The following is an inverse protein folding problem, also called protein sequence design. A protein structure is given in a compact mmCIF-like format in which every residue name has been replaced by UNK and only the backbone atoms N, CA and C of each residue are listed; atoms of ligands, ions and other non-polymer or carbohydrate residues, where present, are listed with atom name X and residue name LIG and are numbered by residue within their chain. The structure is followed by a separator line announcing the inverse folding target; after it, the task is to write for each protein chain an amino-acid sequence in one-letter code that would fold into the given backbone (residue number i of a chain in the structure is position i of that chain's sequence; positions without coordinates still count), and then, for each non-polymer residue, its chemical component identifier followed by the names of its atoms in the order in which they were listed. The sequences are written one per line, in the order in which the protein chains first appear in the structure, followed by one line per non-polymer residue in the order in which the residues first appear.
data_IF_747245028704
#
_entry.id   IF_747245028704
#
_cell.length_a   1.000
_cell.length_b   1.000
_cell.length_c   1.000
_cell.angle_alpha   90.00
_cell.angle_beta   90.00
_cell.angle_gamma   90.00
#
_symmetry.space_group_name_H-M   'P 1'
#
loop_
_entity.id
_entity.type
_entity.pdbx_description
1 polymer ?
#
# COMPACT_ATOMS: atom_id res chain seq x y z
N UNK A 1 6.12 -7.34 16.38
CA UNK A 1 7.61 -8.01 16.72
C UNK A 1 8.50 -7.21 16.96
N UNK A 2 9.57 -7.37 17.63
CA UNK A 2 10.50 -6.48 18.23
C UNK A 2 11.93 -5.99 16.90
N UNK A 3 11.72 -5.24 16.65
CA UNK A 3 13.61 -4.79 15.76
C UNK A 3 14.77 -5.42 16.36
N UNK A 4 15.46 -5.94 14.99
CA UNK A 4 16.68 -5.90 14.89
C UNK A 4 17.61 -4.77 15.75
N UNK A 5 18.50 -5.53 16.21
CA UNK A 5 19.65 -4.46 16.79
C UNK A 5 19.84 -2.99 15.58
N UNK A 6 20.46 -3.70 14.69
CA UNK A 6 20.44 -2.87 13.35
C UNK A 6 19.39 -1.78 13.23
N UNK A 7 17.62 -2.03 13.20
CA UNK A 7 16.96 -1.67 13.22
C UNK A 7 16.66 -0.52 13.77
N UNK A 8 16.78 -0.35 15.00
CA UNK A 8 16.80 -0.34 16.28
C UNK A 8 17.67 0.99 16.46
N UNK A 9 19.30 0.83 15.92
CA UNK A 9 20.31 1.58 15.76
C UNK A 9 20.09 2.84 14.54
N UNK A 10 19.38 2.47 13.28
CA UNK A 10 18.80 3.08 12.66
C UNK A 10 17.73 4.28 13.27
N UNK A 11 16.84 3.57 13.45
CA UNK A 11 15.65 4.59 14.53
C UNK A 11 16.37 5.66 15.46
N UNK A 12 17.27 5.32 15.80
CA UNK A 12 17.62 6.10 17.32
C UNK A 12 18.86 7.16 16.95
N UNK A 13 19.44 6.59 15.13
CA UNK A 13 20.36 7.95 15.18
C UNK A 13 19.91 8.74 13.85
N UNK A 14 18.47 8.58 13.47
CA UNK A 14 17.78 9.38 12.46
C UNK A 14 17.46 10.99 13.08
N UNK A 15 18.08 11.85 12.24
CA UNK A 15 17.47 13.06 12.76
C UNK A 15 16.79 13.66 11.98
N UNK A 16 15.90 13.20 11.09
CA UNK A 16 14.56 13.21 10.38
C UNK A 16 13.40 13.25 11.02
N UNK A 17 12.21 14.50 10.64
CA UNK A 17 11.27 14.90 11.56
C UNK A 17 10.01 13.97 10.88
N UNK A 18 9.59 12.96 10.84
CA UNK A 18 8.00 12.36 9.91
C UNK A 18 7.02 12.35 10.76
N UNK A 19 7.27 12.99 11.76
CA UNK A 19 6.47 13.34 13.08
C UNK A 19 4.70 14.12 11.93
N UNK A 20 4.69 14.31 11.22
CA UNK A 20 3.32 14.65 10.72
C UNK A 20 3.08 14.42 9.39
N UNK A 21 4.01 12.89 9.32
CA UNK A 21 3.78 11.73 8.30
C UNK A 21 2.16 11.08 8.71
N UNK A 22 1.56 10.76 8.43
CA UNK A 22 0.50 9.83 8.13
C UNK A 22 0.72 8.14 6.96
N UNK A 23 0.72 7.24 7.65
CA UNK A 23 0.83 5.95 7.38
C UNK A 23 -0.47 4.99 7.18
N UNK A 24 -0.89 3.86 6.28
CA UNK A 24 -1.94 3.22 6.29
C UNK A 24 -1.27 2.08 5.72
N UNK A 25 -1.55 0.56 6.79
CA UNK A 25 -1.11 -0.69 6.35
C UNK A 25 -2.82 -1.45 5.99
N UNK A 26 -2.72 -1.88 4.76
CA UNK A 26 -3.92 -2.44 4.29
C UNK A 26 -3.34 -4.20 4.44
N UNK A 27 -3.83 -4.92 5.37
CA UNK A 27 -3.25 -6.31 5.40
C UNK A 27 -4.21 -7.39 3.93
N UNK A 28 -3.94 -7.49 3.40
CA UNK A 28 -4.43 -8.18 2.76
C UNK A 28 -4.52 -9.39 2.52
N UNK A 29 -4.75 -10.23 3.51
CA UNK A 29 -4.94 -11.77 3.95
C UNK A 29 -5.90 -12.50 3.64
N UNK A 30 -6.08 -13.31 3.60
CA UNK A 30 -7.19 -13.78 3.60
C UNK A 30 -7.86 -14.75 4.87
N UNK A 31 -7.26 -14.24 5.59
CA UNK A 31 -7.35 -14.59 7.39
C UNK A 31 -8.29 -13.28 8.14
N UNK A 32 -8.82 -13.66 9.06
CA UNK A 32 -9.53 -12.63 10.02
C UNK A 32 -8.50 -12.28 10.86
N UNK A 33 -9.35 -10.79 11.46
CA UNK A 33 -7.99 -10.61 12.28
C UNK A 33 -7.99 -11.52 13.57
N UNK A 34 -8.57 -12.53 14.06
CA UNK A 34 -8.70 -13.43 15.17
C UNK A 34 -8.04 -14.74 14.88
N UNK A 35 -7.26 -14.84 13.30
CA UNK A 35 -6.45 -15.42 12.83
C UNK A 35 -5.00 -14.98 12.84
N UNK A 36 -4.15 -15.50 12.78
CA UNK A 36 -2.51 -15.51 12.85
C UNK A 36 -2.31 -15.45 11.28
N UNK A 37 -1.57 -13.87 10.78
CA UNK A 37 -1.49 -14.10 9.63
C UNK A 37 0.07 -13.59 9.45
N UNK A 38 0.60 -14.50 8.65
CA UNK A 38 2.25 -13.91 8.04
C UNK A 38 2.72 -12.63 7.83
N UNK A 39 1.49 -12.20 6.66
CA UNK A 39 2.34 -10.70 6.53
C UNK A 39 2.06 -9.92 7.35
N UNK A 40 1.30 -10.16 8.57
CA UNK A 40 1.36 -9.29 9.34
C UNK A 40 2.77 -9.36 10.22
N UNK A 41 3.44 -10.38 10.21
CA UNK A 41 4.65 -10.12 10.98
C UNK A 41 5.93 -9.22 10.02
N UNK A 42 5.55 -8.89 8.64
CA UNK A 42 6.29 -8.16 7.86
C UNK A 42 5.93 -6.38 8.17
N UNK A 43 4.24 -6.41 8.39
CA UNK A 43 3.38 -5.24 8.77
C UNK A 43 3.85 -4.81 9.86
N UNK A 44 4.33 -5.54 11.13
CA UNK A 44 4.84 -4.96 12.10
C UNK A 44 6.19 -4.50 12.26
N UNK A 45 7.12 -5.15 11.63
CA UNK A 45 8.37 -4.53 11.52
C UNK A 45 8.57 -2.93 10.86
N UNK A 46 7.68 -2.94 9.75
CA UNK A 46 7.75 -1.82 9.01
C UNK A 46 6.73 -0.80 9.58
N UNK A 47 5.74 -1.06 10.18
CA UNK A 47 5.28 0.06 11.39
C UNK A 47 5.70 0.41 12.84
N UNK A 48 6.36 -1.00 12.87
CA UNK A 48 7.46 -0.26 13.99
C UNK A 48 8.39 0.75 13.82
N UNK A 49 9.45 0.56 12.52
CA UNK A 49 10.14 1.54 12.50
C UNK A 49 9.62 3.36 11.72
N UNK A 50 8.49 3.16 11.57
CA UNK A 50 7.82 4.19 11.11
C UNK A 50 7.48 4.94 12.54
N UNK A 51 6.48 4.54 13.46
CA UNK A 51 6.23 4.48 14.61
C UNK A 51 7.12 5.07 15.63
N UNK A 52 8.74 4.16 15.43
CA UNK A 52 9.80 4.89 16.05
C UNK A 52 10.10 6.38 15.58
N UNK A 53 10.22 6.42 14.43
CA UNK A 53 10.29 7.76 13.56
C UNK A 53 9.57 9.31 13.65
N UNK A 54 7.89 8.71 14.77
CA UNK A 54 7.09 9.73 14.92
C UNK A 54 6.13 9.76 13.90
N UNK A 55 6.31 8.73 12.48
CA UNK A 55 4.78 8.43 12.17
C UNK A 55 3.45 8.12 12.49
N UNK A 56 2.77 9.15 12.23
CA UNK A 56 1.37 8.33 13.12
C UNK A 56 0.46 7.01 11.87
N UNK A 57 0.71 5.82 12.17
CA UNK A 57 0.36 4.74 11.52
C UNK A 57 -0.90 4.11 11.85
N UNK A 58 -1.97 3.93 10.61
CA UNK A 58 -3.41 3.35 10.73
C UNK A 58 -3.11 2.14 10.15
N UNK A 59 -3.84 0.84 10.64
CA UNK A 59 -3.77 -0.26 9.61
C UNK A 59 -5.11 -1.05 10.17
N UNK A 60 -5.39 -2.23 8.78
CA UNK A 60 -6.86 -2.55 8.75
C UNK A 60 -6.26 -3.97 8.02
N UNK A 61 -7.43 -4.91 8.17
CA UNK A 61 -7.44 -5.74 7.60
C UNK A 61 -8.83 -5.64 6.58
N UNK A 62 -8.73 -5.82 5.48
CA UNK A 62 -10.10 -5.57 4.20
C UNK A 62 -11.21 -6.63 4.58
N UNK A 63 -10.06 -7.85 4.74
CA UNK A 63 -11.18 -8.94 5.00
C UNK A 63 -12.62 -9.32 6.02
N UNK A 64 -11.84 -8.19 7.23
CA UNK A 64 -12.88 -7.84 8.17
C UNK A 64 -14.35 -7.29 8.09
N UNK A 65 -14.05 -6.51 6.70
CA UNK A 65 -15.11 -5.50 6.66
C UNK A 65 -15.80 -6.33 5.25
N UNK A 66 -16.97 -5.37 4.96
CA UNK A 66 -18.14 -5.85 3.93
C UNK A 66 -18.18 -4.78 2.66
N UNK A 67 -16.52 -5.12 1.99
CA UNK A 67 -16.60 -4.30 0.96
C UNK A 67 -16.79 -5.24 -0.19
N UNK A 68 -17.97 -4.43 -0.74
CA UNK A 68 -18.99 -4.22 -2.25
C UNK A 68 -17.77 -4.52 -3.24
N UNK A 69 -17.69 -5.90 -4.24
CA UNK A 69 -17.47 -5.46 -5.56
C UNK A 69 -17.97 -4.28 -6.70
N UNK A 70 -17.22 -3.87 -6.91
CA UNK A 70 -17.71 -2.70 -8.05
C UNK A 70 -16.75 -1.65 -8.48
N UNK A 71 -17.37 -0.88 -9.73
CA UNK A 71 -16.35 0.36 -10.29
C UNK A 71 -16.89 1.74 -9.85
N UNK A 72 -17.74 1.95 -8.71
CA UNK A 72 -18.61 2.76 -8.17
C UNK A 72 -17.42 3.70 -6.70
N UNK A 73 -17.27 4.64 -5.88
CA UNK A 73 -17.21 4.90 -5.17
C UNK A 73 -17.64 4.29 -3.69
N UNK A 74 -19.21 3.97 -3.94
CA UNK A 74 -20.26 4.06 -2.96
C UNK A 74 -21.21 2.92 -4.29
N UNK A 75 -21.24 1.61 -3.25
CA UNK A 75 -22.06 0.29 -4.07
C UNK A 75 -22.86 0.70 -3.59
N UNK A 76 -23.37 1.05 -2.48
CA UNK A 76 -24.78 1.16 -2.07
C UNK A 76 -25.85 1.39 -2.77
N UNK A 77 -25.44 2.65 -3.38
CA UNK A 77 -26.29 3.81 -4.59
C UNK A 77 -26.46 3.09 -6.08
N UNK A 78 -25.46 1.66 -5.85
CA UNK A 78 -25.82 0.42 -7.20
C UNK A 78 -25.66 -0.87 -7.06
N UNK A 79 -26.69 -0.87 -5.80
CA UNK A 79 -27.78 -2.29 -5.41
C UNK A 79 -27.51 -3.16 -4.43
N UNK A 80 -26.07 -2.84 -3.68
CA UNK A 80 -25.47 -3.62 -2.66
C UNK A 80 -26.15 -2.78 -1.58
N UNK A 81 -26.36 -3.69 -0.73
CA UNK A 81 -26.99 -3.32 0.91
C UNK A 81 -26.12 -2.59 1.50
N UNK A 82 -24.82 -3.13 1.50
CA UNK A 82 -23.89 -2.40 2.23
C UNK A 82 -22.28 -2.50 1.73
N UNK A 83 -22.04 -1.65 1.96
CA UNK A 83 -20.43 -1.37 1.64
C UNK A 83 -18.94 -0.33 2.41
N UNK A 84 -18.67 -1.12 3.00
CA UNK A 84 -17.75 -0.29 3.74
C UNK A 84 -16.48 0.45 3.35
N UNK A 85 -16.32 0.02 1.97
CA UNK A 85 -15.40 1.25 1.42
C UNK A 85 -15.26 2.47 1.45
N UNK A 86 -16.68 3.10 1.55
CA UNK A 86 -16.09 4.73 1.49
C UNK A 86 -15.97 5.02 2.67
N UNK A 87 -15.90 4.29 3.83
CA UNK A 87 -15.12 4.39 5.32
C UNK A 87 -13.34 4.20 5.15
N UNK A 88 -13.43 3.08 4.98
CA UNK A 88 -12.00 2.74 4.09
C UNK A 88 -11.11 3.36 3.39
N UNK A 89 -11.92 4.07 2.45
CA UNK A 89 -11.58 4.98 1.15
C UNK A 89 -10.87 6.69 2.06
N UNK A 90 -11.62 7.10 2.82
CA UNK A 90 -11.39 8.31 3.72
C UNK A 90 -10.25 7.61 4.53
N UNK A 91 -9.72 7.03 5.46
CA UNK A 91 -8.71 6.55 5.91
C UNK A 91 -7.86 6.43 4.88
N UNK A 92 -7.36 5.63 3.93
CA UNK A 92 -6.42 5.82 2.89
C UNK A 92 -6.18 7.11 2.54
N UNK A 93 -7.17 8.17 1.69
CA UNK A 93 -7.06 9.39 1.53
C UNK A 93 -6.76 10.30 2.94
N UNK A 94 -6.63 10.31 3.61
CA UNK A 94 -6.20 10.94 4.86
C UNK A 94 -4.82 10.54 5.08
N UNK A 95 -3.99 8.98 4.45
CA UNK A 95 -2.58 9.39 4.74
C UNK A 95 -1.77 9.67 3.49
N UNK A 96 -0.31 9.74 4.36
CA UNK A 96 0.92 10.16 3.08
C UNK A 96 1.53 9.23 2.30
N UNK A 97 1.12 7.66 3.13
CA UNK A 97 1.75 6.78 2.65
C UNK A 97 0.60 4.92 2.37
N UNK A 98 0.54 4.77 1.40
CA UNK A 98 -0.23 3.50 1.97
C UNK A 98 0.77 1.99 1.58
N UNK A 99 0.88 1.18 2.18
CA UNK A 99 1.25 -0.13 1.63
C UNK A 99 0.08 -1.23 2.43
N UNK A 100 0.64 -2.25 1.33
CA UNK A 100 -0.60 -3.14 0.90
C UNK A 100 0.30 -4.37 1.17
N UNK A 101 -0.09 -4.77 2.44
CA UNK A 101 0.46 -6.49 2.74
C UNK A 101 -0.08 -7.78 1.86
N UNK A 102 0.67 -8.35 1.59
CA UNK A 102 -0.14 -9.73 0.14
C UNK A 102 0.45 -11.20 0.82
N UNK A 103 -0.42 -11.89 1.04
CA UNK A 103 0.22 -12.90 0.62
C UNK A 103 -0.24 -14.33 -0.57
N UNK A 104 0.95 -14.72 -1.05
CA UNK A 104 0.68 -15.48 -2.30
C UNK A 104 -0.07 -16.42 -2.55
N UNK A 105 -0.81 -16.45 -3.23
CA UNK A 105 -1.66 -17.96 -3.96
C UNK A 105 -1.58 -18.31 -5.47
N UNK A 106 -1.03 -19.39 -5.55
CA UNK A 106 -0.73 -19.91 -6.81
C UNK A 106 0.26 -18.99 -7.21
N UNK A 107 1.43 -18.15 -7.34
CA UNK A 107 2.07 -17.66 -7.85
C UNK A 107 1.19 -15.76 -8.10
N UNK A 108 0.30 -15.70 -7.21
CA UNK A 108 -0.77 -13.99 -7.30
C UNK A 108 -0.65 -13.66 -5.96
N UNK A 109 -1.12 -12.40 -6.18
CA UNK A 109 -1.70 -11.91 -4.86
C UNK A 109 -2.96 -12.26 -4.75
N UNK A 110 -3.48 -12.10 -3.59
CA UNK A 110 -4.82 -12.28 -3.02
C UNK A 110 -5.94 -11.69 -3.55
N UNK A 111 -6.87 -12.65 -3.76
CA UNK A 111 -8.37 -11.64 -4.23
C UNK A 111 -8.71 -10.39 -3.18
N UNK A 112 -8.05 -10.29 -2.27
CA UNK A 112 -8.65 -8.86 -1.25
C UNK A 112 -7.58 -8.35 -1.81
N UNK A 113 -6.28 -8.17 -1.97
CA UNK A 113 -5.40 -7.28 -2.37
C UNK A 113 -6.29 -6.94 -3.66
N UNK A 114 -6.75 -7.84 -4.91
CA UNK A 114 -7.31 -7.21 -5.77
C UNK A 114 -8.20 -6.69 -5.99
N UNK A 115 -9.49 -7.05 -4.74
CA UNK A 115 -10.37 -6.16 -4.47
C UNK A 115 -10.11 -4.96 -3.98
N UNK A 116 -9.36 -4.42 -3.04
CA UNK A 116 -8.21 -3.49 -2.77
C UNK A 116 -7.72 -2.28 -3.14
N UNK A 117 -7.51 -2.80 -4.58
CA UNK A 117 -6.90 -2.10 -6.08
C UNK A 117 -8.26 -1.72 -6.47
N UNK A 118 -9.00 -2.96 -6.90
CA UNK A 118 -10.15 -2.22 -7.99
C UNK A 118 -11.16 -1.38 -7.42
N UNK A 119 -10.68 -1.07 -6.05
CA UNK A 119 -11.62 -0.49 -4.86
C UNK A 119 -11.05 1.10 -4.82
N UNK A 120 -10.15 1.17 -5.25
CA UNK A 120 -8.53 2.30 -5.32
C UNK A 120 -9.45 2.89 -6.52
N UNK A 121 -9.44 2.13 -6.98
CA UNK A 121 -9.73 2.79 -8.93
C UNK A 121 -11.03 3.61 -8.88
N UNK A 122 -11.94 2.44 -8.23
CA UNK A 122 -13.59 3.68 -7.84
C UNK A 122 -13.09 4.83 -7.71
N UNK A 123 -11.76 5.44 -7.07
CA UNK A 123 -12.24 6.95 -6.53
C UNK A 123 -11.33 7.27 -7.60
N UNK A 124 -10.18 6.84 -8.44
CA UNK A 124 -9.68 7.57 -9.34
C UNK A 124 -9.90 8.95 -9.99
N UNK A 125 -10.96 9.16 -10.09
CA UNK A 125 -11.51 9.81 -10.89
C UNK A 125 -11.65 11.51 -10.68
N UNK A 126 -11.62 11.24 -9.14
CA UNK A 126 -11.80 12.37 -8.28
C UNK A 126 -10.12 13.52 -7.97
N UNK A 127 -10.49 14.25 -8.49
CA UNK A 127 -9.67 15.67 -8.21
C UNK A 127 -9.01 16.16 -6.97
N UNK A 128 -7.73 16.54 -6.87
CA UNK A 128 -7.19 17.32 -5.78
C UNK A 128 -7.93 19.02 -6.10
N UNK A 129 -7.17 19.63 -4.80
CA UNK A 129 -7.29 21.05 -5.20
C UNK A 129 -6.78 21.97 -6.64
N UNK A 130 -5.51 21.26 -6.99
CA UNK A 130 -5.09 21.37 -8.07
C UNK A 130 -5.10 21.16 -9.28
N UNK A 131 -6.60 20.60 -9.09
CA UNK A 131 -7.37 19.64 -10.95
C UNK A 131 -6.48 18.35 -11.25
N UNK A 132 -5.39 17.95 -10.10
CA UNK A 132 -4.81 16.72 -10.59
C UNK A 132 -5.34 15.46 -9.95
N UNK A 133 -4.87 14.04 -10.18
CA UNK A 133 -5.59 13.07 -9.57
C UNK A 133 -5.39 12.86 -8.04
N UNK A 134 -6.70 12.86 -7.11
CA UNK A 134 -6.66 13.20 -5.83
C UNK A 134 -5.23 11.96 -5.06
N UNK A 135 -4.74 11.40 -5.93
CA UNK A 135 -3.84 9.95 -5.22
C UNK A 135 -2.84 11.00 -5.27
N UNK A 136 -1.83 12.09 -6.26
CA UNK A 136 -1.05 12.30 -6.34
C UNK A 136 -0.24 13.39 -4.88
N UNK A 137 0.79 12.97 -4.72
CA UNK A 137 1.63 13.47 -3.29
C UNK A 137 1.59 12.66 -2.45
N UNK A 138 1.33 11.04 -2.95
CA UNK A 138 1.00 9.83 -2.00
C UNK A 138 2.22 9.23 -2.32
N UNK A 139 2.42 8.36 -1.53
CA UNK A 139 3.54 7.42 -1.58
C UNK A 139 2.76 6.17 -1.57
N UNK A 140 3.53 4.52 -2.39
CA UNK A 140 2.73 3.40 -2.52
C UNK A 140 4.37 2.46 -1.96
N UNK A 141 3.57 1.37 -1.56
CA UNK A 141 4.65 0.23 -1.11
C UNK A 141 3.91 -1.03 -1.16
N UNK A 142 4.48 -2.24 -0.70
CA UNK A 142 3.99 -3.70 -0.29
C UNK A 142 4.91 -4.56 0.15
N UNK A 143 3.92 -5.23 0.58
CA UNK A 143 5.14 -6.49 1.76
C UNK A 143 4.29 -7.64 1.33
N UNK A 144 4.97 -8.76 0.88
CA UNK A 144 4.93 -9.75 0.68
C UNK A 144 5.70 -11.00 0.91
N UNK A 145 4.05 -11.88 1.80
CA UNK A 145 4.79 -13.31 1.95
C UNK A 145 4.14 -14.49 1.86
N UNK A 146 4.70 -16.03 1.17
CA UNK A 146 4.62 -16.98 1.02
C UNK A 146 5.31 -17.71 1.23
N UNK A 147 4.90 -19.33 0.60
CA UNK A 147 5.36 -20.45 0.65
C UNK A 147 6.04 -21.27 -0.87
N UNK A 148 6.00 -20.39 -1.49
CA UNK A 148 5.66 -20.31 -3.52
C UNK A 148 6.89 -19.17 -3.83
N UNK A 149 6.47 -19.41 -4.90
CA UNK A 149 7.30 -18.14 -5.94
C UNK A 149 5.77 -17.35 -6.55
N UNK A 150 7.02 -15.96 -6.79
CA UNK A 150 5.64 -15.31 -7.48
C UNK A 150 5.67 -13.75 -6.63
N UNK A 151 6.72 -13.42 -5.43
CA UNK A 151 6.75 -12.13 -4.70
C UNK A 151 7.10 -11.36 -5.65
N UNK A 152 7.86 -11.12 -6.38
CA UNK A 152 8.28 -10.34 -7.57
C UNK A 152 6.70 -10.00 -8.98
N UNK A 153 6.35 -11.16 -8.77
CA UNK A 153 4.76 -10.75 -9.40
C UNK A 153 3.67 -10.01 -8.55
N UNK A 154 3.39 -10.60 -7.92
CA UNK A 154 2.77 -9.94 -6.76
C UNK A 154 3.35 -8.40 -6.85
N UNK A 155 3.82 -8.50 -5.96
CA UNK A 155 5.04 -6.99 -6.29
C UNK A 155 4.79 -5.84 -7.61
N UNK A 156 4.81 -5.95 -8.35
CA UNK A 156 4.95 -5.87 -9.64
C UNK A 156 3.25 -5.15 -9.63
N UNK A 157 2.63 -6.15 -10.03
CA UNK A 157 1.14 -5.61 -10.12
C UNK A 157 0.55 -4.91 -9.22
N UNK A 158 0.81 -4.73 -7.64
CA UNK A 158 0.95 -3.89 -6.65
C UNK A 158 1.25 -2.84 -7.17
N UNK A 159 2.77 -2.74 -7.27
CA UNK A 159 2.98 -1.39 -7.49
C UNK A 159 2.78 -0.40 -8.19
N UNK A 160 2.40 -1.31 -10.21
CA UNK A 160 2.13 -0.92 -10.86
C UNK A 160 1.14 -0.30 -10.52
N UNK A 161 -0.21 -0.76 -10.29
CA UNK A 161 -1.42 -0.45 -9.92
C UNK A 161 -1.36 1.12 -9.64
N UNK A 162 -0.75 1.02 -7.79
CA UNK A 162 -0.49 1.87 -7.13
C UNK A 162 0.14 3.60 -7.95
N UNK A 163 0.92 3.13 -9.40
CA UNK A 163 1.59 4.62 -10.13
C UNK A 163 0.64 4.68 -10.94
N UNK A 164 -0.10 3.74 -11.58
CA UNK A 164 -1.23 4.19 -12.20
C UNK A 164 -2.62 4.55 -12.02
N UNK A 165 -2.42 4.72 -10.47
CA UNK A 165 -3.70 5.49 -9.45
C UNK A 165 -3.11 6.90 -9.23
N UNK A 166 -1.77 7.16 -9.17
CA UNK A 166 -1.08 8.00 -8.91
C UNK A 166 -0.09 8.45 -7.63
N UNK A 167 0.12 7.37 -7.18
CA UNK A 167 1.17 7.39 -6.22
C UNK A 167 2.70 7.26 -6.71
N UNK A 168 3.59 8.00 -5.57
CA UNK A 168 5.21 8.31 -5.73
C UNK A 168 5.49 6.54 -5.61
N UNK A 169 6.18 5.81 -6.80
CA UNK A 169 6.95 4.52 -5.99
C UNK A 169 8.19 4.54 -5.63
N UNK A 170 8.85 4.91 -4.68
CA UNK A 170 10.45 5.12 -4.32
C UNK A 170 10.79 3.95 -5.03
N UNK A 171 12.48 4.29 -4.44
CA UNK A 171 13.07 2.99 -4.50
C UNK A 171 13.17 1.79 -3.77
N UNK A 172 13.07 0.60 -4.34
CA UNK A 172 12.76 -0.69 -3.60
C UNK A 172 11.56 -0.54 -2.64
N UNK A 173 10.14 -0.10 -3.59
CA UNK A 173 9.01 0.17 -2.54
C UNK A 173 8.80 -1.40 -2.35
N UNK A 174 8.94 -2.74 -2.62
CA UNK A 174 8.94 -3.90 -2.23
C UNK A 174 9.07 -4.63 -1.17
N UNK A 175 9.06 -5.24 -0.37
CA UNK A 175 10.41 -6.42 0.73
C UNK A 175 9.14 -7.49 0.51
N UNK A 176 9.61 -8.80 0.91
CA UNK A 176 9.25 -10.01 0.54
C UNK A 176 9.97 -11.28 1.73
N UNK A 177 9.32 -12.22 2.19
CA UNK A 177 9.40 -13.20 2.43
C UNK A 177 9.18 -14.70 2.08
N UNK A 178 9.86 -15.26 1.36
CA UNK A 178 9.65 -16.97 0.29
C UNK A 178 9.98 -18.00 1.55
N UNK A 179 9.19 -18.57 2.29
CA UNK A 179 9.58 -20.72 2.35
C UNK A 179 9.55 -21.28 1.49
N UNK A 180 9.65 -22.21 2.11
CA UNK A 180 9.71 -23.26 0.90
C UNK A 180 8.60 -23.62 0.79
N UNK A 181 7.87 -23.92 -0.37
CA UNK A 181 6.90 -24.44 -1.20
C UNK A 181 5.97 -25.93 -0.38
N UNK A 182 5.27 -25.96 -0.02
CA UNK A 182 4.45 -27.42 0.28
C UNK A 182 4.35 -26.92 2.05
N UNK A 183 4.05 -27.88 2.75
CA UNK A 183 3.86 -28.02 3.98
C UNK A 183 4.87 -27.30 5.16
N UNK A 184 5.85 -26.47 4.43
CA UNK A 184 7.02 -25.93 5.27
C UNK A 184 6.58 -24.63 5.96
N UNK A 185 7.60 -24.20 7.36
CA UNK A 185 6.73 -23.40 7.88
C UNK A 185 6.80 -22.22 7.25
N UNK A 186 5.93 -21.57 7.95
CA UNK A 186 5.62 -20.02 7.05
C UNK A 186 5.68 -18.90 8.04
N UNK A 187 6.45 -17.48 7.71
CA UNK A 187 7.01 -16.86 8.16
C UNK A 187 7.29 -16.60 9.55
N UNK A 188 5.95 -16.44 10.14
CA UNK A 188 5.93 -16.50 11.84
C UNK A 188 6.31 -17.78 12.67
N UNK A 189 6.33 -18.83 11.89
CA UNK A 189 6.18 -20.53 12.03
C UNK A 189 7.37 -20.88 12.76
N UNK A 190 7.36 -21.68 13.49
CA UNK A 190 8.58 -21.97 14.48
C UNK A 190 9.84 -22.70 13.12
N UNK A 191 11.02 -22.64 13.23
CA UNK A 191 11.62 -23.02 12.38
C UNK A 191 11.57 -22.59 10.72
N UNK A 192 10.75 -21.67 10.61
CA UNK A 192 11.16 -21.19 9.28
C UNK A 192 12.09 -19.95 9.36
N UNK A 193 12.89 -19.58 10.03
CA UNK A 193 13.56 -18.81 10.17
C UNK A 193 13.59 -17.06 9.34
N UNK A 194 12.12 -16.98 9.51
CA UNK A 194 11.75 -15.93 8.38
C UNK A 194 12.21 -14.58 9.23
N UNK A 195 11.69 -14.41 10.69
CA UNK A 195 11.78 -13.60 11.29
C UNK A 195 13.67 -13.39 11.77
N UNK A 196 14.26 -14.09 11.45
CA UNK A 196 16.01 -13.29 11.38
C UNK A 196 16.25 -13.64 10.23
N UNK A 197 15.66 -13.39 9.15
CA UNK A 197 16.40 -13.24 7.91
C UNK A 197 16.54 -12.63 7.33
N UNK A 198 18.16 -11.87 6.91
CA UNK A 198 18.56 -10.55 6.80
C UNK A 198 18.10 -10.65 5.29
N UNK A 199 18.74 -11.25 4.76
CA UNK A 199 17.89 -10.18 3.54
C UNK A 199 16.23 -9.62 3.32
N UNK A 200 15.37 -10.50 3.95
CA UNK A 200 13.87 -10.08 4.44
C UNK A 200 13.87 -8.90 4.62
N UNK A 201 15.09 -8.61 6.65
CA UNK A 201 14.82 -7.46 6.99
C UNK A 201 15.15 -6.62 6.50
N UNK A 202 16.54 -6.51 6.14
CA UNK A 202 16.93 -5.42 4.99
C UNK A 202 16.29 -4.75 4.44
N UNK A 203 15.65 -5.69 3.50
CA UNK A 203 14.61 -5.02 2.63
C UNK A 203 13.48 -4.28 2.91
N UNK A 204 12.77 -5.09 4.04
CA UNK A 204 11.85 -4.08 5.08
C UNK A 204 12.06 -2.95 5.38
N UNK A 205 13.50 -2.79 5.80
CA UNK A 205 14.00 -1.44 6.43
C UNK A 205 14.31 -0.81 5.61
N UNK A 206 14.58 -1.03 3.97
CA UNK A 206 14.82 -0.25 3.01
C UNK A 206 13.48 0.19 2.63
N UNK A 207 13.03 -0.61 2.12
CA UNK A 207 11.60 0.07 1.94
C UNK A 207 10.88 1.36 2.50
N UNK A 208 10.70 0.40 4.04
CA UNK A 208 10.36 1.76 5.17
C UNK A 208 10.68 2.66 4.64
N UNK A 209 12.28 3.15 5.21
CA UNK A 209 12.90 4.45 4.94
C UNK A 209 12.98 5.18 3.60
N UNK A 210 12.90 4.60 2.58
CA UNK A 210 12.32 5.15 1.50
C UNK A 210 11.19 5.37 1.40
N UNK A 211 9.73 4.76 1.86
CA UNK A 211 8.65 5.35 1.79
C UNK A 211 8.91 6.65 2.58
N UNK A 212 9.34 6.80 3.94
CA UNK A 212 9.30 7.74 4.58
C UNK A 212 9.94 8.81 4.42
N UNK A 213 11.25 8.91 3.72
CA UNK A 213 11.91 9.65 3.00
C UNK A 213 11.40 10.31 1.71
N UNK A 214 10.87 9.57 0.53
CA UNK A 214 9.72 9.80 -0.49
C UNK A 214 8.40 10.50 0.14
N UNK A 215 7.73 10.53 0.95
CA UNK A 215 6.83 11.13 1.70
C UNK A 215 7.19 12.66 2.03
N UNK A 216 7.66 13.13 2.60
CA UNK A 216 9.02 13.67 3.58
C UNK A 216 9.20 14.66 2.57
N UNK A 217 9.99 14.37 1.18
CA UNK A 217 10.59 15.38 0.44
C UNK A 217 9.24 15.52 -0.22
N UNK A 218 7.79 15.05 -0.52
CA UNK A 218 7.07 15.82 -1.44
C UNK A 218 6.14 16.42 -0.47
N UNK A 219 5.96 15.78 0.65
CA UNK A 219 4.87 17.00 1.68
C UNK A 219 5.99 18.07 1.84
N UNK A 220 6.96 18.22 1.60
CA UNK A 220 7.75 19.59 2.29
C UNK A 220 7.66 20.51 0.62
N UNK A 221 8.01 19.73 -0.42
CA UNK A 221 7.49 20.28 -2.19
C UNK A 221 5.85 20.70 -2.01
N UNK A 222 5.37 20.19 -1.19
CA UNK A 222 4.06 20.46 -0.62
C UNK A 222 2.97 19.72 -2.00
N UNK A 223 3.75 18.78 -2.36
CA UNK A 223 2.77 17.98 -3.52
C UNK A 223 3.72 17.61 -4.98
N UNK A 224 3.15 17.29 -6.03
CA UNK A 224 3.72 17.40 -7.08
C UNK A 224 3.41 18.37 -7.76
N UNK A 225 4.38 19.02 -7.99
CA UNK A 225 4.11 20.73 -8.95
C UNK A 225 2.61 20.50 -10.17
N UNK A 226 1.48 21.19 -9.91
CA UNK A 226 0.91 21.49 -10.79
C UNK A 226 0.57 22.10 -11.73
N UNK A 227 1.77 21.59 -13.03
CA UNK A 227 1.75 22.29 -14.12
C UNK A 227 2.22 21.04 -15.51
N UNK A 228 1.54 20.92 -16.40
CA UNK A 228 1.34 20.47 -17.25
C UNK A 228 0.43 18.69 -17.26
N UNK A 229 0.36 18.62 -15.62
CA UNK A 229 -0.22 17.80 -15.08
C UNK A 229 -1.60 17.55 -14.73
N UNK A 230 -2.67 18.73 -14.73
CA UNK A 230 -3.25 18.94 -14.26
C UNK A 230 -4.86 18.18 -15.12
N UNK A 231 -5.30 17.03 -15.11
CA UNK A 231 -6.18 17.02 -15.13
C UNK A 231 -7.76 17.94 -15.95
N UNK A 232 -8.26 18.51 -14.77
CA UNK A 232 -9.09 19.87 -15.09
C UNK A 232 -8.88 20.82 -15.90
N UNK A 233 -7.63 20.83 -16.12
CA UNK A 233 -6.73 22.11 -16.97
C UNK A 233 -6.85 21.66 -18.40
N UNK A 234 -6.68 20.32 -18.63
CA UNK A 234 -6.57 19.39 -19.91
C UNK A 234 -7.94 19.38 -20.37
N UNK A 235 -9.02 18.76 -19.37
CA UNK A 235 -10.18 18.67 -19.97
C UNK A 235 -10.67 20.24 -20.39
N UNK A 236 -10.40 21.07 -19.35
CA UNK A 236 -11.40 22.66 -20.18
C UNK A 236 -10.49 22.97 -21.09
N UNK A 237 -9.03 22.51 -21.64
CA UNK A 237 -9.16 22.65 -23.05
C UNK A 237 -9.08 21.69 -24.22
N UNK A 238 -9.08 20.26 -23.67
CA UNK A 238 -9.29 19.22 -24.18
C UNK A 238 -9.65 19.42 -25.77
N UNK A 239 -9.88 18.61 -27.12
CA UNK A 239 -10.60 18.56 -28.07
C UNK A 239 -10.84 17.24 -28.41
N UNK A 240 -10.64 16.20 -27.01
CA UNK A 240 -10.83 15.02 -27.43
C UNK A 240 -12.28 14.80 -27.22
N UNK A 241 -12.57 15.79 -28.51
CA UNK A 241 -14.23 14.91 -28.75
C UNK A 241 -14.46 13.09 -28.44
N UNK A 242 -13.53 12.57 -28.23
CA UNK A 242 -13.44 11.11 -27.93
C UNK A 242 -14.43 11.15 -28.98
N UNK A 243 -14.63 11.06 -30.74
CA UNK A 243 -15.04 10.51 -31.78
C UNK A 243 -15.16 8.69 -31.19
N UNK A 244 -13.88 8.73 -31.15
CA UNK A 244 -14.30 7.08 -30.45
C UNK A 244 -15.23 6.65 -29.14
N UNK A 245 -16.63 5.98 -29.36
CA UNK A 245 -17.36 5.45 -28.12
C UNK A 245 -16.46 4.57 -26.93
N UNK A 246 -15.38 3.90 -27.23
CA UNK A 246 -14.23 2.99 -26.30
C UNK A 246 -13.91 4.20 -25.30
N UNK A 247 -13.59 5.34 -25.67
CA UNK A 247 -12.56 5.69 -24.85
C UNK A 247 -13.69 6.96 -23.88
N UNK A 248 -15.03 6.77 -23.60
CA UNK A 248 -15.98 7.54 -23.10
C UNK A 248 -16.14 6.88 -21.43
#
# INVERSE_FOLDING_TARGET
MALNEKQESLCTESKWDFSDLKAIFLNCTLKKSDEKSHTQGLIEISKAIMEKNGVTVDELRPIDHQIATGVWPDMTEHGWDRDDWPAISKRVMAADILVIGCSIWLGEKTSVATQVIERLYATSHLLNEHGQYAYYGRVGGCLVTGNEDGAKHCAMNILYSLQHLGYVIPPQADAAWLGEAGPGPSYLDEGSGGPENDFTNRNTTFMTWNLMHMARMIKDAKGIPAHGNQRAAWDAGCRSDFANPAYR
#
